data_IF_876954875343
#
_entry.id   IF_876954875343
#
_cell.length_a   1.000
_cell.length_b   1.000
_cell.length_c   1.000
_cell.angle_alpha   90.00
_cell.angle_beta   90.00
_cell.angle_gamma   90.00
#
_symmetry.space_group_name_H-M   'P 1'
#
loop_
_entity.id
_entity.type
_entity.pdbx_description
1 polymer ?
#
# COMPACT_ATOMS: atom_id res chain seq x y z
N UNK A 1 17.58 17.78 28.30
CA UNK A 1 17.43 18.27 27.02
C UNK A 1 17.64 16.72 25.69
N UNK A 2 18.73 16.06 26.41
CA UNK A 2 18.88 14.51 24.68
C UNK A 2 18.22 13.91 25.10
N UNK A 3 17.44 13.44 26.95
CA UNK A 3 16.42 12.42 26.90
C UNK A 3 15.30 12.45 26.41
N UNK A 4 14.92 13.92 26.26
CA UNK A 4 13.55 14.22 25.82
C UNK A 4 13.13 14.10 24.32
N UNK A 5 14.74 13.98 23.49
CA UNK A 5 14.54 13.47 21.86
C UNK A 5 14.96 12.30 21.90
N UNK A 6 15.14 11.34 22.30
CA UNK A 6 14.97 9.69 22.46
C UNK A 6 13.42 9.64 22.76
N UNK A 7 12.71 9.98 24.02
CA UNK A 7 11.42 9.77 23.85
C UNK A 7 10.78 10.06 23.05
N UNK A 8 10.88 10.86 22.28
CA UNK A 8 10.26 11.92 21.37
C UNK A 8 10.39 10.73 20.22
N UNK A 9 11.54 10.28 19.67
CA UNK A 9 12.14 9.68 18.70
C UNK A 9 10.94 8.60 18.65
N UNK A 10 11.42 7.83 20.01
CA UNK A 10 10.74 6.04 20.41
C UNK A 10 9.53 6.39 20.35
N UNK A 11 8.44 7.24 20.72
CA UNK A 11 7.14 7.78 20.59
C UNK A 11 6.52 7.84 19.28
N UNK A 12 7.23 8.61 18.26
CA UNK A 12 6.86 8.73 16.87
C UNK A 12 7.41 7.15 15.96
N UNK A 13 8.49 6.50 16.27
CA UNK A 13 8.62 5.14 15.53
C UNK A 13 7.51 4.34 16.40
N UNK A 14 7.08 4.41 17.74
CA UNK A 14 6.19 3.08 17.70
C UNK A 14 4.71 3.46 16.99
N UNK A 15 4.10 4.87 17.09
CA UNK A 15 3.18 5.09 16.56
C UNK A 15 3.23 4.81 15.29
N UNK A 16 4.24 5.68 14.09
CA UNK A 16 4.33 5.20 12.95
C UNK A 16 4.84 3.40 12.23
N UNK A 17 5.13 2.62 13.62
CA UNK A 17 4.94 0.85 13.06
C UNK A 17 3.46 0.40 13.62
N UNK A 18 2.65 1.00 14.63
CA UNK A 18 1.56 0.44 15.10
C UNK A 18 0.34 1.12 13.89
N UNK A 19 0.91 2.22 13.14
CA UNK A 19 -0.35 2.63 12.06
C UNK A 19 0.17 2.30 10.88
N UNK A 20 1.19 1.72 10.72
CA UNK A 20 1.67 1.36 9.63
C UNK A 20 1.19 -0.30 9.63
N UNK A 21 0.85 -1.25 10.77
CA UNK A 21 0.91 -2.68 11.58
C UNK A 21 -1.15 -2.36 10.80
N UNK A 22 -1.81 -1.61 11.04
CA UNK A 22 -3.04 -1.67 10.97
C UNK A 22 -3.92 -1.03 10.44
N UNK A 23 -2.27 -0.48 8.75
CA UNK A 23 -2.70 -0.34 7.91
C UNK A 23 -2.36 -1.62 6.82
N UNK A 24 -1.26 -2.11 7.21
CA UNK A 24 -1.10 -3.66 6.33
C UNK A 24 -2.15 -4.30 6.77
N UNK A 25 -2.96 -4.91 7.81
CA UNK A 25 -3.90 -5.89 7.88
C UNK A 25 -5.05 -5.45 7.37
N UNK A 26 -5.24 -4.01 6.83
CA UNK A 26 -6.48 -3.11 6.61
C UNK A 26 -5.89 -3.56 4.78
N UNK A 27 -4.69 -3.40 4.50
CA UNK A 27 -4.45 -3.55 2.97
C UNK A 27 -4.40 -4.90 2.23
N UNK A 28 -4.12 -5.75 3.29
CA UNK A 28 -4.47 -7.14 2.91
C UNK A 28 -5.53 -8.16 3.12
N UNK A 29 -6.47 -7.48 3.91
CA UNK A 29 -7.66 -8.06 3.62
C UNK A 29 -8.60 -7.36 2.58
N UNK A 30 -8.40 -6.04 2.18
CA UNK A 30 -9.06 -4.99 1.26
C UNK A 30 -8.28 -4.19 0.29
N UNK A 31 -6.85 -4.49 0.44
CA UNK A 31 -6.54 -3.42 -0.67
C UNK A 31 -5.12 -4.68 -1.61
N UNK A 32 -5.04 -5.40 -1.35
CA UNK A 32 -4.05 -5.93 -2.19
C UNK A 32 -4.88 -6.77 -3.29
N UNK A 33 -5.98 -7.08 -3.15
CA UNK A 33 -7.07 -7.56 -4.36
C UNK A 33 -7.29 -6.45 -5.23
N UNK A 34 -7.31 -5.15 -4.41
CA UNK A 34 -7.48 -3.79 -5.25
C UNK A 34 -6.48 -3.50 -6.67
N UNK A 35 -5.36 -3.42 -5.28
CA UNK A 35 -3.83 -2.74 -5.93
C UNK A 35 -3.61 -3.47 -7.33
N UNK A 36 -3.08 -5.11 -7.37
CA UNK A 36 -2.37 -6.11 -7.88
C UNK A 36 -3.61 -7.25 -8.01
N UNK A 37 -4.32 -7.34 -9.22
CA UNK A 37 -5.23 -8.36 -9.73
C UNK A 37 -4.41 -9.99 -9.51
N UNK A 38 -2.91 -10.05 -9.64
CA UNK A 38 -2.04 -11.00 -9.46
C UNK A 38 -1.49 -11.29 -7.74
N UNK A 39 -1.56 -10.56 -6.92
CA UNK A 39 -1.59 -10.50 -5.74
C UNK A 39 -2.75 -11.62 -5.02
N UNK A 40 -4.36 -11.71 -5.79
CA UNK A 40 -5.45 -12.28 -5.71
C UNK A 40 -5.24 -13.86 -5.74
N UNK A 41 -3.58 -14.05 -6.52
CA UNK A 41 -3.15 -15.88 -6.68
C UNK A 41 -2.63 -16.00 -5.82
N UNK A 42 -1.62 -15.22 -5.29
CA UNK A 42 -0.26 -15.07 -4.32
C UNK A 42 -0.72 -15.66 -2.75
N UNK A 43 -0.10 -17.00 -2.33
CA UNK A 43 -0.46 -17.46 -1.45
C UNK A 43 0.15 -16.83 0.02
N UNK A 44 -0.52 -17.35 0.95
CA UNK A 44 -0.28 -16.53 1.96
C UNK A 44 0.99 -16.37 2.56
N UNK A 45 1.85 -17.30 2.18
CA UNK A 45 3.58 -16.86 2.14
C UNK A 45 3.90 -15.42 1.69
N UNK A 46 3.38 -15.18 0.32
CA UNK A 46 3.73 -14.14 -0.31
C UNK A 46 2.87 -12.65 0.08
N UNK A 47 1.73 -12.91 1.40
CA UNK A 47 1.25 -11.81 1.71
C UNK A 47 2.65 -11.25 3.18
N UNK A 48 2.85 -12.45 4.06
CA UNK A 48 3.72 -12.67 4.80
C UNK A 48 5.38 -11.82 4.76
N UNK A 49 5.30 -12.50 3.33
CA UNK A 49 6.39 -11.34 2.84
C UNK A 49 6.66 -10.08 2.27
N UNK A 50 5.79 -9.32 1.90
CA UNK A 50 5.35 -8.09 1.47
C UNK A 50 4.51 -7.40 2.79
N UNK A 51 4.10 -8.14 4.21
CA UNK A 51 4.06 -7.28 4.79
C UNK A 51 5.07 -5.75 5.98
N UNK A 52 6.59 -7.22 5.86
CA UNK A 52 7.18 -5.73 6.67
C UNK A 52 7.46 -4.64 5.61
N UNK A 53 7.35 -4.62 3.73
CA UNK A 53 7.88 -3.75 3.41
C UNK A 53 6.57 -3.14 3.64
N UNK A 54 5.25 -3.47 3.17
CA UNK A 54 3.94 -2.47 3.40
C UNK A 54 3.77 -1.96 4.56
N UNK A 55 4.20 -2.23 5.79
CA UNK A 55 4.36 -1.49 6.89
C UNK A 55 5.70 -0.69 6.92
N UNK A 56 6.78 -0.99 6.12
CA UNK A 56 7.85 0.45 5.89
C UNK A 56 7.36 1.52 5.00
N UNK A 57 6.11 0.86 4.02
CA UNK A 57 6.33 2.35 3.03
C UNK A 57 4.14 2.24 2.83
N UNK A 58 4.21 1.84 4.17
CA UNK A 58 2.87 2.12 4.76
C UNK A 58 1.87 3.52 4.08
N UNK A 59 2.86 4.90 4.17
CA UNK A 59 2.49 5.84 4.20
C UNK A 59 2.46 6.37 2.68
N UNK A 60 3.14 5.71 1.94
CA UNK A 60 3.08 5.80 0.22
C UNK A 60 2.05 4.84 -0.59
N UNK A 61 2.04 3.86 0.23
CA UNK A 61 0.94 2.53 -0.45
C UNK A 61 -0.45 2.74 0.11
N UNK A 62 -0.82 3.81 1.15
CA UNK A 62 -1.77 4.65 1.57
C UNK A 62 -2.20 5.46 0.69
N UNK A 63 -1.19 6.83 0.32
CA UNK A 63 -1.56 7.58 -0.69
C UNK A 63 -1.68 7.09 -2.11
N UNK A 64 -0.80 5.92 -2.92
CA UNK A 64 -1.33 4.92 -4.33
C UNK A 64 -2.45 4.17 -4.14
N UNK A 65 -3.04 3.51 -3.08
CA UNK A 65 -4.49 3.06 -2.94
C UNK A 65 -5.31 4.23 -2.88
N UNK A 66 -5.40 5.79 -1.80
CA UNK A 66 -6.26 6.49 -1.92
C UNK A 66 -6.94 7.21 -2.90
N UNK A 67 -5.78 7.39 -4.09
CA UNK A 67 -5.06 7.55 -5.43
C UNK A 67 -6.03 7.26 -6.19
N UNK A 68 -6.52 5.93 -6.24
CA UNK A 68 -7.31 4.16 -6.80
C UNK A 68 -5.90 4.39 -7.55
N UNK A 69 -5.41 2.63 -8.03
CA UNK A 69 -5.01 2.44 -8.84
C UNK A 69 -5.66 2.97 -10.45
N UNK A 70 -4.99 4.06 -10.68
CA UNK A 70 -5.53 4.96 -12.12
C UNK A 70 -5.79 3.48 -13.37
N UNK A 71 -6.93 3.41 -13.65
CA UNK A 71 -6.87 2.19 -14.61
C UNK A 71 -6.33 1.96 -15.86
N UNK A 72 -5.13 1.33 -16.20
CA UNK A 72 -4.43 1.34 -17.31
C UNK A 72 -5.05 2.40 -18.26
N UNK A 73 -3.84 3.46 -18.07
CA UNK A 73 -4.64 4.47 -19.66
C UNK A 73 -5.29 4.05 -20.55
N UNK A 74 -6.56 4.37 -20.96
CA UNK A 74 -7.42 3.37 -22.05
C UNK A 74 -6.68 3.96 -23.07
N UNK A 75 -6.01 3.00 -23.85
CA UNK A 75 -5.28 3.68 -25.33
C UNK A 75 -5.76 4.02 -25.86
N UNK A 76 -6.38 5.23 -26.41
CA UNK A 76 -7.29 6.03 -27.33
C UNK A 76 -6.69 5.95 -28.47
N UNK A 77 -6.51 4.28 -29.30
CA UNK A 77 -6.04 4.52 -30.27
C UNK A 77 -7.05 4.46 -31.50
N UNK A 78 -6.79 5.11 -32.91
CA UNK A 78 -7.73 5.89 -33.90
C UNK A 78 -8.51 4.25 -34.08
N UNK A 79 -8.09 3.08 -34.26
CA UNK A 79 -8.75 2.04 -34.49
C UNK A 79 -9.71 1.24 -34.21
N UNK A 80 -9.94 2.09 -32.38
CA UNK A 80 -11.50 2.01 -31.53
C UNK A 80 -12.28 3.02 -31.78
N UNK A 81 -11.73 4.23 -31.96
CA UNK A 81 -12.57 5.18 -32.67
C UNK A 81 -13.69 5.17 -33.86
N UNK A 82 -12.71 4.22 -34.64
CA UNK A 82 -13.65 3.91 -36.22
C UNK A 82 -14.28 2.92 -36.00
N UNK A 83 -14.67 2.12 -34.82
CA UNK A 83 -15.47 0.92 -34.93
C UNK A 83 -16.53 1.29 -34.36
N UNK A 84 -17.08 2.65 -33.70
CA UNK A 84 -18.09 3.08 -33.53
C UNK A 84 -18.80 3.48 -34.37
#
# INVERSE_FOLDING_TARGET
MSREWAELAVNLATVYVVAGALFGVAFVTRGVARVDRAAREAGWGFRLAILPGVTALWPLLAWRWWRGAGGPPTERNAHREAAR
#
